data_IF_693295863851
#
_entry.id   IF_693295863851
#
_cell.length_a   1.000
_cell.length_b   1.000
_cell.length_c   1.000
_cell.angle_alpha   90.00
_cell.angle_beta   90.00
_cell.angle_gamma   90.00
#
_symmetry.space_group_name_H-M   'P 1'
#
loop_
_entity.id
_entity.type
_entity.pdbx_description
1 polymer ?
#
# COMPACT_ATOMS: atom_id res chain seq x y z
N UNK A 1 26.03 -33.86 16.88
CA UNK A 1 27.50 -35.04 16.33
C UNK A 1 27.80 -33.76 15.62
N UNK A 2 29.06 -33.27 15.05
CA UNK A 2 30.24 -32.73 14.47
C UNK A 2 29.95 -31.26 14.37
N UNK A 3 30.07 -30.34 14.46
CA UNK A 3 31.54 -29.26 14.38
C UNK A 3 31.81 -29.31 13.26
N UNK A 4 31.87 -28.02 12.88
CA UNK A 4 32.86 -27.73 11.87
C UNK A 4 33.34 -26.11 11.69
N UNK A 5 34.45 -25.99 12.57
CA UNK A 5 34.98 -24.31 13.12
C UNK A 5 36.21 -24.06 11.31
N UNK A 6 35.95 -23.12 11.22
CA UNK A 6 36.70 -22.20 10.11
C UNK A 6 36.74 -20.63 10.02
N UNK A 7 38.14 -20.50 10.54
CA UNK A 7 38.58 -19.02 11.47
C UNK A 7 39.45 -18.40 10.02
N UNK A 8 39.59 -16.98 9.88
CA UNK A 8 40.75 -16.39 8.92
C UNK A 8 40.12 -15.16 8.38
N UNK A 9 40.31 -14.24 8.67
CA UNK A 9 41.53 -13.64 9.06
C UNK A 9 42.25 -12.54 7.67
N UNK A 10 41.97 -11.02 8.15
CA UNK A 10 42.79 -10.27 6.75
C UNK A 10 42.60 -8.95 6.46
N UNK A 11 42.94 -8.26 7.58
CA UNK A 11 42.73 -6.95 7.21
C UNK A 11 44.13 -6.33 6.34
N UNK A 12 43.77 -5.55 5.41
CA UNK A 12 45.00 -4.17 5.01
C UNK A 12 44.14 -3.10 4.48
N UNK A 13 44.54 -2.14 5.25
CA UNK A 13 45.09 -0.88 5.12
C UNK A 13 45.38 -0.43 3.85
N UNK A 14 44.88 0.65 3.26
CA UNK A 14 46.20 1.02 1.56
C UNK A 14 45.61 2.86 2.13
N UNK A 15 46.03 4.17 2.87
CA UNK A 15 46.12 5.39 2.44
C UNK A 15 46.89 5.46 1.22
N UNK A 16 46.94 6.73 0.61
CA UNK A 16 47.52 6.71 -0.50
C UNK A 16 46.97 8.82 -1.07
N UNK A 17 47.18 9.70 -0.34
CA UNK A 17 47.51 11.04 -0.72
C UNK A 17 47.99 11.19 -1.85
N UNK A 18 47.43 12.29 -2.87
CA UNK A 18 48.44 12.61 -3.85
C UNK A 18 47.40 14.20 -4.27
N UNK A 19 47.94 15.16 -3.89
CA UNK A 19 48.24 16.71 -4.42
C UNK A 19 49.13 17.06 -5.60
N UNK A 20 47.79 17.50 -6.18
CA UNK A 20 49.17 17.79 -7.76
C UNK A 20 48.08 19.59 -8.63
N UNK A 21 48.62 20.60 -7.73
CA UNK A 21 48.58 21.61 -8.46
C UNK A 21 48.96 21.95 -9.62
N UNK A 22 47.97 22.89 -10.77
CA UNK A 22 48.77 23.54 -12.03
C UNK A 22 47.94 24.44 -12.84
N UNK A 23 48.51 25.95 -12.57
CA UNK A 23 48.05 27.00 -13.34
C UNK A 23 48.62 27.53 -14.56
N UNK A 24 48.25 28.23 -15.36
CA UNK A 24 48.06 28.53 -16.27
C UNK A 24 47.38 28.70 -17.90
N UNK A 25 46.56 30.00 -18.30
CA UNK A 25 47.45 30.97 -18.51
C UNK A 25 47.59 30.87 -20.17
N UNK A 26 46.87 32.19 -21.00
CA UNK A 26 47.25 33.36 -21.56
C UNK A 26 46.00 33.33 -22.52
N UNK A 27 46.05 34.81 -23.02
CA UNK A 27 45.38 35.40 -23.50
C UNK A 27 45.64 35.40 -24.64
N UNK A 28 44.89 36.55 -26.07
CA UNK A 28 45.28 36.68 -27.34
C UNK A 28 43.53 37.13 -27.80
N UNK A 29 43.86 38.37 -27.57
CA UNK A 29 42.85 39.31 -28.66
C UNK A 29 43.61 39.40 -30.07
N UNK A 30 42.54 40.02 -30.58
CA UNK A 30 42.32 41.24 -31.50
C UNK A 30 41.98 40.82 -33.08
N UNK A 31 40.68 41.35 -33.55
CA UNK A 31 40.27 42.44 -34.66
C UNK A 31 40.76 42.40 -36.07
N UNK A 32 39.90 43.43 -36.92
CA UNK A 32 38.66 42.99 -37.73
C UNK A 32 38.43 43.37 -39.29
N UNK A 33 38.49 42.59 -40.25
CA UNK A 33 38.31 43.04 -41.95
C UNK A 33 37.14 43.53 -42.20
N UNK A 34 36.93 44.78 -42.93
CA UNK A 34 36.20 45.29 -43.63
C UNK A 34 35.90 44.46 -44.77
N UNK A 35 34.53 44.47 -45.40
CA UNK A 35 33.69 45.83 -46.80
C UNK A 35 33.45 44.90 -47.97
N UNK A 36 32.58 45.33 -47.99
CA UNK A 36 31.93 44.93 -49.70
C UNK A 36 30.84 44.95 -50.22
N UNK A 37 30.02 45.70 -50.53
CA UNK A 37 28.58 46.60 -51.14
C UNK A 37 28.83 46.32 -52.36
N UNK A 38 27.67 46.41 -53.21
CA UNK A 38 26.42 46.21 -53.33
C UNK A 38 26.12 45.12 -55.30
N UNK A 39 24.92 44.57 -55.00
CA UNK A 39 24.07 44.20 -56.13
C UNK A 39 23.05 43.94 -56.31
N UNK A 40 22.09 44.59 -56.88
CA UNK A 40 21.10 45.27 -57.10
C UNK A 40 20.43 43.47 -57.84
N UNK A 41 19.43 42.94 -57.82
CA UNK A 41 18.22 42.68 -59.13
C UNK A 41 17.28 41.42 -58.85
N UNK A 42 16.12 41.88 -58.56
CA UNK A 42 15.43 40.61 -59.06
C UNK A 42 13.94 40.71 -58.37
N UNK A 43 12.98 41.53 -58.43
CA UNK A 43 11.87 41.15 -57.59
C UNK A 43 11.25 39.50 -58.28
N UNK A 44 10.68 38.44 -56.98
CA UNK A 44 9.69 38.01 -57.08
C UNK A 44 8.76 37.56 -55.75
N UNK A 45 7.47 38.23 -55.61
CA UNK A 45 7.16 37.69 -54.37
C UNK A 45 6.05 36.40 -54.49
N UNK A 46 6.56 35.75 -53.10
CA UNK A 46 6.10 34.24 -52.97
C UNK A 46 5.85 34.16 -51.57
N UNK A 47 4.62 34.48 -51.33
CA UNK A 47 3.83 34.15 -49.96
C UNK A 47 4.21 33.58 -49.03
N UNK A 48 5.20 33.93 -48.29
CA UNK A 48 4.92 32.46 -47.49
C UNK A 48 4.28 32.27 -46.06
N UNK A 49 3.62 31.71 -46.40
CA UNK A 49 2.69 30.80 -45.42
C UNK A 49 3.30 31.22 -44.08
N UNK A 50 3.37 32.11 -43.07
CA UNK A 50 4.12 32.24 -41.32
C UNK A 50 3.75 30.92 -40.92
N UNK A 51 4.47 29.37 -40.89
CA UNK A 51 4.28 28.54 -39.78
C UNK A 51 4.09 29.08 -38.93
N UNK A 52 2.64 28.79 -37.91
CA UNK A 52 2.45 29.22 -36.80
C UNK A 52 3.27 28.46 -35.72
N UNK A 53 4.14 28.77 -34.59
CA UNK A 53 5.01 27.93 -33.99
C UNK A 53 4.39 26.88 -33.43
N UNK A 54 4.50 25.67 -33.78
CA UNK A 54 3.98 24.66 -32.88
C UNK A 54 4.28 24.67 -31.25
N UNK A 55 3.13 24.86 -30.43
CA UNK A 55 3.37 25.29 -29.35
C UNK A 55 3.79 23.85 -28.70
N UNK A 56 4.90 23.63 -28.27
CA UNK A 56 6.02 22.56 -27.62
C UNK A 56 4.55 21.86 -26.63
N UNK A 57 4.46 20.88 -26.99
CA UNK A 57 3.94 20.00 -25.66
C UNK A 57 4.43 20.47 -24.00
N UNK A 58 3.64 20.69 -23.41
CA UNK A 58 4.26 21.22 -22.31
C UNK A 58 4.27 19.53 -21.63
N UNK A 59 5.35 19.37 -20.64
CA UNK A 59 4.92 18.48 -20.05
C UNK A 59 3.70 17.73 -19.15
N UNK A 60 3.14 16.78 -19.85
CA UNK A 60 1.43 16.62 -18.76
C UNK A 60 1.74 16.32 -17.87
N UNK A 61 0.59 17.39 -17.13
CA UNK A 61 0.25 17.67 -15.90
C UNK A 61 0.58 16.02 -15.20
N UNK A 62 1.81 15.87 -13.81
CA UNK A 62 1.97 14.96 -13.29
C UNK A 62 0.17 14.19 -12.79
N UNK A 63 0.31 12.79 -13.11
CA UNK A 63 -0.89 12.03 -12.86
C UNK A 63 -0.41 11.42 -11.01
N UNK A 64 -0.57 12.69 -10.62
CA UNK A 64 -0.25 12.25 -9.12
C UNK A 64 -1.42 11.32 -8.13
N UNK A 65 -2.48 10.48 -8.59
CA UNK A 65 -2.74 9.62 -8.09
C UNK A 65 -2.64 8.66 -8.57
N UNK A 66 -1.48 8.16 -9.82
CA UNK A 66 -1.07 6.85 -10.43
C UNK A 66 0.46 7.10 -9.71
N UNK A 67 1.05 7.76 -9.59
CA UNK A 67 2.48 7.63 -9.09
C UNK A 67 2.11 7.40 -7.22
N UNK A 68 1.37 8.10 -6.90
CA UNK A 68 1.35 7.52 -5.41
C UNK A 68 0.82 6.21 -5.14
N UNK A 69 0.19 5.80 -6.13
CA UNK A 69 -0.23 4.15 -6.20
C UNK A 69 0.84 3.49 -6.51
N UNK A 70 1.58 3.75 -7.49
CA UNK A 70 2.45 2.96 -7.97
C UNK A 70 4.09 3.29 -6.68
N UNK A 71 4.34 4.54 -6.05
CA UNK A 71 5.29 4.39 -4.52
C UNK A 71 4.49 3.73 -3.83
N UNK A 72 3.35 3.50 -3.85
CA UNK A 72 2.78 2.85 -2.72
C UNK A 72 2.65 0.99 -2.92
N UNK A 73 3.03 0.65 -3.99
CA UNK A 73 3.00 -0.48 -4.70
C UNK A 73 4.35 -1.12 -4.61
N UNK A 74 5.66 -0.32 -4.71
CA UNK A 74 6.73 -0.09 -4.97
C UNK A 74 7.47 -0.74 -3.31
N UNK A 75 7.01 0.67 -2.27
CA UNK A 75 6.92 0.16 -0.65
C UNK A 75 6.58 -0.93 -0.83
N UNK A 76 5.94 -1.68 -1.17
CA UNK A 76 5.14 -3.15 -0.26
C UNK A 76 6.21 -4.01 -0.82
N UNK A 77 6.63 -3.79 -2.21
CA UNK A 77 7.57 -4.61 -2.42
C UNK A 77 8.96 -5.12 -2.17
N UNK A 78 9.43 -3.80 -2.13
CA UNK A 78 11.00 -3.77 -1.45
C UNK A 78 11.02 -3.51 0.38
N UNK A 79 10.39 -3.10 0.88
CA UNK A 79 10.71 -3.10 1.75
C UNK A 79 9.23 -3.33 3.00
N UNK A 80 8.74 -4.55 2.48
CA UNK A 80 7.09 -4.93 3.20
C UNK A 80 6.41 -3.68 3.78
N UNK A 81 6.45 -2.70 3.33
CA UNK A 81 5.69 -1.57 3.59
C UNK A 81 4.14 -2.20 3.92
N UNK A 82 3.90 -1.46 5.27
CA UNK A 82 1.89 -1.86 4.94
C UNK A 82 1.36 -0.60 4.53
N UNK A 83 0.83 -1.00 3.77
CA UNK A 83 -0.26 -0.62 2.51
C UNK A 83 -1.24 0.54 3.25
N UNK A 84 -2.20 0.01 4.00
CA UNK A 84 -3.13 1.05 5.09
C UNK A 84 -1.96 1.96 5.91
N UNK A 85 -1.20 1.87 6.39
CA UNK A 85 -0.46 2.60 7.21
C UNK A 85 0.37 3.50 6.11
N UNK A 86 0.83 3.31 5.10
CA UNK A 86 1.75 3.91 4.37
C UNK A 86 1.09 5.07 3.27
N UNK A 87 -0.50 4.65 2.81
CA UNK A 87 -1.40 5.16 1.73
C UNK A 87 -1.76 6.80 2.22
N UNK A 88 -2.29 6.67 3.50
CA UNK A 88 -2.59 7.95 4.25
C UNK A 88 -1.61 8.88 4.59
N UNK A 89 -0.52 8.18 4.44
CA UNK A 89 0.92 9.30 4.90
C UNK A 89 1.16 9.78 3.63
N UNK A 90 1.43 9.23 2.25
CA UNK A 90 1.88 9.59 0.71
C UNK A 90 0.64 10.60 0.28
N UNK A 91 -0.58 9.96 0.71
CA UNK A 91 -1.93 11.40 0.37
C UNK A 91 -1.34 12.97 0.90
N UNK A 92 -1.42 12.64 2.35
CA UNK A 92 -1.32 13.61 3.06
C UNK A 92 0.12 14.88 2.18
N UNK A 93 1.62 13.98 2.48
CA UNK A 93 2.73 14.75 2.09
C UNK A 93 2.56 14.83 0.74
N UNK A 94 1.97 14.83 0.12
CA UNK A 94 1.74 15.17 -1.81
C UNK A 94 0.64 16.03 -1.84
N UNK A 95 -0.50 16.21 -0.67
CA UNK A 95 -2.11 17.27 -0.79
C UNK A 95 -2.98 16.47 -1.85
N UNK A 96 -2.54 14.99 -2.04
CA UNK A 96 -3.64 14.90 -2.66
C UNK A 96 -5.32 14.14 -1.74
N UNK A 97 -5.79 15.17 -2.53
CA UNK A 97 -7.32 14.99 -1.80
C UNK A 97 -8.27 14.28 -2.92
N UNK A 98 -10.00 14.01 -2.19
CA UNK A 98 -11.29 14.40 -2.88
C UNK A 98 -11.22 13.19 -3.65
N UNK A 99 -11.12 13.57 -5.38
CA UNK A 99 -11.64 12.22 -5.57
C UNK A 99 -9.85 11.24 -6.83
N UNK A 100 -8.71 12.51 -6.53
CA UNK A 100 -7.45 11.93 -7.08
C UNK A 100 -7.11 11.23 -5.56
N UNK A 101 -7.11 11.03 -4.31
CA UNK A 101 -6.79 10.58 -3.46
C UNK A 101 -7.38 9.02 -3.71
N UNK A 102 -8.96 9.34 -3.91
CA UNK A 102 -10.07 8.07 -3.79
C UNK A 102 -9.59 7.15 -5.26
N UNK A 103 -9.26 7.86 -6.26
CA UNK A 103 -8.57 7.54 -6.87
C UNK A 103 -6.96 6.56 -6.74
N UNK A 104 -6.12 6.82 -6.18
CA UNK A 104 -5.12 6.40 -5.96
C UNK A 104 -4.97 5.56 -4.78
N UNK A 105 -5.89 5.33 -4.10
CA UNK A 105 -6.38 4.20 -2.74
C UNK A 105 -7.05 3.41 -3.47
N UNK A 106 -7.84 3.19 -4.74
CA UNK A 106 -8.33 2.37 -5.63
C UNK A 106 -7.54 1.67 -5.94
N UNK A 107 -6.66 2.27 -7.02
CA UNK A 107 -5.45 2.18 -7.70
C UNK A 107 -4.58 1.30 -7.11
N UNK A 108 -4.00 1.56 -6.20
CA UNK A 108 -2.88 0.53 -5.74
C UNK A 108 -3.92 -0.57 -4.56
N UNK A 109 -4.68 -0.25 -3.47
CA UNK A 109 -5.48 -1.59 -2.99
C UNK A 109 -5.96 -2.38 -4.17
N UNK A 110 -6.76 -2.25 -4.99
CA UNK A 110 -7.21 -2.91 -5.96
C UNK A 110 -6.31 -3.25 -6.54
N UNK A 111 -5.23 -3.22 -7.47
CA UNK A 111 -4.02 -4.01 -7.92
C UNK A 111 -3.01 -4.69 -6.68
N UNK A 112 -2.78 -4.17 -5.35
CA UNK A 112 -2.58 -5.44 -4.84
C UNK A 112 -3.07 -6.53 -4.23
N UNK A 113 -4.62 -6.45 -4.08
CA UNK A 113 -5.32 -7.37 -4.18
C UNK A 113 -5.69 -8.79 -5.28
N UNK A 114 -5.47 -7.93 -6.30
CA UNK A 114 -5.96 -8.31 -7.86
C UNK A 114 -4.05 -9.46 -8.04
N UNK A 115 -3.04 -9.09 -7.30
CA UNK A 115 -1.82 -9.64 -8.15
C UNK A 115 -1.62 -10.78 -8.67
N UNK A 116 -1.99 -12.07 -7.75
CA UNK A 116 -2.38 -13.05 -8.51
C UNK A 116 -2.46 -13.55 -10.08
N UNK A 117 -3.98 -12.95 -9.80
CA UNK A 117 -4.76 -12.93 -10.83
C UNK A 117 -3.98 -12.14 -12.20
N UNK A 118 -3.48 -11.30 -11.63
CA UNK A 118 -3.07 -10.09 -13.17
C UNK A 118 -1.61 -10.60 -13.11
N UNK A 119 -0.56 -11.58 -12.59
CA UNK A 119 0.05 -12.10 -13.23
C UNK A 119 -0.23 -13.53 -13.96
N UNK A 120 -0.99 -13.93 -13.59
CA UNK A 120 -1.64 -14.74 -14.81
C UNK A 120 -2.19 -14.24 -16.00
N UNK A 121 -2.67 -13.27 -15.84
CA UNK A 121 -3.36 -12.36 -17.12
C UNK A 121 -1.72 -12.27 -17.99
N UNK A 122 -0.85 -11.43 -17.46
CA UNK A 122 0.12 -10.96 -17.87
C UNK A 122 1.07 -12.12 -18.58
N UNK A 123 1.01 -13.26 -17.81
CA UNK A 123 1.78 -14.42 -18.51
C UNK A 123 1.43 -14.56 -19.88
N UNK A 124 -0.49 -15.06 -19.65
CA UNK A 124 -0.64 -15.50 -21.02
C UNK A 124 -0.61 -14.19 -22.29
N UNK A 125 -0.69 -12.61 -21.51
CA UNK A 125 0.00 -12.00 -22.70
C UNK A 125 1.88 -11.85 -23.32
N UNK A 126 2.40 -12.31 -22.38
CA UNK A 126 3.98 -11.88 -22.48
C UNK A 126 4.65 -13.34 -23.17
N UNK A 127 5.50 -12.98 -24.34
CA UNK A 127 6.25 -13.84 -24.51
C UNK A 127 7.50 -14.39 -22.83
N UNK A 128 7.50 -13.08 -21.88
CA UNK A 128 8.18 -13.47 -20.43
C UNK A 128 7.36 -13.60 -19.65
N UNK A 129 7.72 -14.70 -18.43
CA UNK A 129 6.96 -15.05 -17.57
C UNK A 129 7.02 -13.74 -16.01
N UNK A 130 6.31 -13.19 -15.71
CA UNK A 130 6.53 -12.22 -14.54
C UNK A 130 7.66 -11.99 -13.99
N UNK A 131 8.03 -12.89 -13.62
CA UNK A 131 9.02 -12.88 -12.58
C UNK A 131 10.43 -12.82 -12.90
N UNK A 132 10.37 -13.04 -14.65
CA UNK A 132 11.52 -12.30 -15.36
C UNK A 132 11.56 -10.66 -16.04
N UNK A 133 10.22 -10.11 -15.41
CA UNK A 133 10.02 -8.76 -15.78
C UNK A 133 10.44 -7.69 -14.43
N UNK A 134 11.23 -7.09 -14.84
CA UNK A 134 11.76 -5.77 -14.07
C UNK A 134 10.84 -5.58 -12.90
N UNK A 135 10.96 -5.42 -11.58
CA UNK A 135 10.14 -5.39 -10.78
C UNK A 135 9.30 -4.03 -10.93
N UNK A 136 10.45 -2.82 -10.89
CA UNK A 136 9.57 -1.73 -11.22
C UNK A 136 8.15 -1.71 -12.78
N UNK A 137 8.84 -2.40 -13.99
CA UNK A 137 8.02 -2.46 -14.65
C UNK A 137 6.38 -3.36 -14.52
N UNK A 138 6.81 -4.23 -14.26
CA UNK A 138 5.90 -5.05 -13.83
C UNK A 138 5.02 -4.77 -12.83
N UNK A 139 4.67 -4.31 -11.75
CA UNK A 139 3.77 -3.01 -10.88
C UNK A 139 3.46 -1.97 -11.68
N UNK A 140 4.07 -1.47 -12.83
CA UNK A 140 3.67 -0.22 -13.67
C UNK A 140 2.39 -1.11 -14.35
N UNK A 141 3.27 -1.84 -14.94
CA UNK A 141 2.14 -3.40 -15.79
C UNK A 141 0.63 -3.66 -15.01
N UNK A 142 0.82 -4.12 -13.69
CA UNK A 142 -0.01 -4.60 -12.72
C UNK A 142 -1.07 -3.56 -12.36
N UNK A 143 -0.70 -2.56 -12.42
CA UNK A 143 -1.38 -1.12 -12.35
C UNK A 143 -2.18 -1.00 -13.69
N UNK A 144 -1.70 -1.08 -14.91
CA UNK A 144 -2.72 -0.69 -15.80
C UNK A 144 -3.66 -1.95 -15.98
N UNK A 145 -3.53 -2.97 -15.90
CA UNK A 145 -3.48 -4.35 -16.03
C UNK A 145 -5.21 -4.02 -14.99
N UNK A 146 -4.96 -3.81 -13.50
CA UNK A 146 -6.14 -3.60 -12.65
C UNK A 146 -6.79 -2.36 -13.25
N UNK A 147 -6.40 -1.30 -13.56
CA UNK A 147 -7.24 -0.06 -14.56
C UNK A 147 -7.97 -0.86 -15.95
N UNK A 148 -7.55 -1.52 -16.51
CA UNK A 148 -8.25 -1.93 -17.90
C UNK A 148 -9.11 -3.18 -17.29
N UNK A 149 -9.19 -3.93 -16.61
CA UNK A 149 -10.03 -5.20 -15.78
C UNK A 149 -11.34 -4.90 -14.95
N UNK A 150 -10.71 -3.69 -13.78
CA UNK A 150 -11.38 -4.20 -12.63
C UNK A 150 -11.97 -2.20 -12.06
N UNK A 151 -11.86 -1.37 -12.90
CA UNK A 151 -12.02 -0.05 -13.23
C UNK A 151 -13.38 0.31 -14.42
N UNK A 152 -13.79 1.41 -14.59
CA UNK A 152 -14.37 2.36 -15.33
C UNK A 152 -13.75 3.17 -16.18
N UNK A 153 -12.53 2.97 -16.09
CA UNK A 153 -10.93 3.75 -16.79
C UNK A 153 -11.72 3.21 -18.30
N UNK A 154 -11.89 4.05 -18.98
CA UNK A 154 -11.85 4.18 -20.79
C UNK A 154 -10.43 3.30 -20.98
N UNK A 155 -10.58 2.07 -21.96
CA UNK A 155 -9.36 1.20 -21.78
C UNK A 155 -8.21 1.99 -22.58
N UNK A 156 -8.38 3.30 -23.47
CA UNK A 156 -7.53 4.24 -24.29
C UNK A 156 -6.74 4.73 -23.11
N UNK A 157 -7.46 5.49 -22.14
CA UNK A 157 -7.26 6.22 -21.31
C UNK A 157 -5.87 5.28 -20.24
N UNK A 158 -6.50 4.37 -19.47
CA UNK A 158 -5.68 3.22 -19.07
C UNK A 158 -4.46 2.95 -19.41
N UNK A 159 -4.51 2.42 -20.92
CA UNK A 159 -3.43 2.08 -21.40
C UNK A 159 -2.10 3.32 -21.61
N UNK A 160 -2.86 4.47 -21.97
CA UNK A 160 -1.95 5.74 -22.30
C UNK A 160 -1.44 6.14 -20.89
N UNK A 161 -2.20 6.35 -20.00
CA UNK A 161 -1.77 7.06 -18.41
C UNK A 161 -0.16 6.06 -17.98
N UNK A 162 -0.54 4.58 -18.22
CA UNK A 162 0.43 3.26 -17.47
C UNK A 162 1.53 3.60 -18.15
N UNK A 163 1.24 3.85 -19.96
CA UNK A 163 2.72 3.91 -20.69
C UNK A 163 3.64 5.46 -20.23
N UNK A 164 2.77 6.59 -19.71
CA UNK A 164 3.38 7.91 -19.11
C UNK A 164 3.78 7.40 -18.02
N UNK A 165 3.13 6.64 -17.04
CA UNK A 165 3.67 6.19 -15.81
C UNK A 165 4.98 5.53 -16.05
N UNK A 166 5.36 4.52 -16.95
CA UNK A 166 6.29 3.65 -17.30
C UNK A 166 7.39 4.50 -17.45
N UNK A 167 7.28 5.69 -18.53
CA UNK A 167 8.06 6.59 -18.90
C UNK A 167 8.70 7.60 -17.84
N UNK A 168 7.82 7.73 -17.23
CA UNK A 168 8.65 8.59 -15.81
C UNK A 168 9.18 8.17 -14.95
N UNK A 169 8.89 6.49 -14.52
CA UNK A 169 9.14 5.96 -13.68
C UNK A 169 10.05 4.80 -13.58
N UNK A 170 10.49 4.01 -14.99
CA UNK A 170 10.94 3.23 -15.50
C UNK A 170 12.35 3.57 -16.46
N UNK A 171 11.22 4.49 -17.79
CA UNK A 171 11.69 5.20 -18.46
C UNK A 171 11.55 5.12 -20.00
N UNK A 172 11.92 5.13 -20.66
CA UNK A 172 11.70 4.59 -22.08
C UNK A 172 11.41 3.64 -23.27
N UNK A 173 12.40 2.91 -22.89
CA UNK A 173 12.76 1.48 -23.56
C UNK A 173 11.66 0.79 -22.98
N UNK A 174 11.14 0.17 -22.01
CA UNK A 174 10.32 -0.38 -21.76
C UNK A 174 8.96 -0.30 -21.85
N UNK A 175 8.83 0.78 -22.25
CA UNK A 175 7.16 1.41 -22.65
C UNK A 175 6.74 0.55 -23.61
N UNK A 176 7.54 0.13 -24.56
CA UNK A 176 7.24 -0.89 -25.98
C UNK A 176 6.62 -1.94 -25.32
N UNK A 177 7.17 -2.79 -24.32
CA UNK A 177 6.69 -3.92 -23.61
C UNK A 177 5.19 -4.14 -23.05
N UNK A 178 4.82 -3.10 -21.69
CA UNK A 178 4.32 -2.47 -22.11
C UNK A 178 2.82 -2.66 -22.34
N UNK A 179 2.98 -1.24 -23.55
CA UNK A 179 2.19 -1.38 -24.51
C UNK A 179 1.72 -2.42 -24.93
N UNK A 180 2.59 -3.12 -25.53
CA UNK A 180 1.87 -4.55 -26.51
C UNK A 180 1.52 -5.47 -25.29
N UNK A 181 1.57 -5.16 -23.78
CA UNK A 181 1.03 -6.76 -23.03
C UNK A 181 -0.56 -5.94 -23.08
N UNK A 182 -0.57 -4.29 -22.74
CA UNK A 182 -1.73 -3.64 -21.58
C UNK A 182 -2.43 -3.47 -22.86
N UNK A 183 -2.22 -3.48 -24.72
CA UNK A 183 -2.76 -3.92 -25.69
C UNK A 183 -3.78 -5.30 -25.63
N UNK A 184 -2.77 -6.23 -25.33
CA UNK A 184 -3.88 -7.86 -25.38
C UNK A 184 -4.38 -7.85 -24.10
N UNK A 185 -4.19 -6.99 -23.14
CA UNK A 185 -5.03 -7.31 -21.74
C UNK A 185 -6.41 -6.62 -21.93
N UNK A 186 -6.51 -5.71 -22.96
CA UNK A 186 -7.35 -4.81 -22.96
C UNK A 186 -8.42 -5.67 -24.01
N UNK A 187 -8.25 -6.59 -24.82
CA UNK A 187 -8.95 -7.22 -26.17
C UNK A 187 -10.21 -8.17 -25.33
N UNK A 188 -10.02 -8.38 -24.01
CA UNK A 188 -10.70 -9.04 -23.24
C UNK A 188 -11.28 -8.67 -22.08
N UNK A 189 -12.50 -9.32 -21.43
CA UNK A 189 -13.10 -8.78 -19.89
C UNK A 189 -12.03 -9.82 -18.83
N UNK A 190 -12.39 -9.65 -17.65
CA UNK A 190 -11.58 -10.09 -16.83
C UNK A 190 -12.42 -11.81 -16.69
N UNK A 191 -13.77 -12.01 -17.14
CA UNK A 191 -14.32 -13.26 -16.99
C UNK A 191 -13.91 -13.48 -18.08
N UNK A 192 -13.43 -13.28 -19.29
CA UNK A 192 -12.53 -14.03 -20.52
C UNK A 192 -11.49 -14.20 -20.36
N UNK A 193 -10.69 -13.73 -19.45
CA UNK A 193 -9.27 -14.07 -18.81
C UNK A 193 -9.17 -15.05 -18.10
N UNK A 194 -10.31 -15.08 -16.72
CA UNK A 194 -10.13 -16.42 -16.02
C UNK A 194 -10.57 -17.35 -16.45
N UNK A 195 -11.15 -17.20 -17.47
CA UNK A 195 -11.94 -18.78 -18.79
C UNK A 195 -10.09 -19.25 -19.42
N UNK A 196 -9.31 -18.59 -19.94
CA UNK A 196 -8.12 -18.71 -20.25
C UNK A 196 -7.08 -18.94 -19.31
N UNK A 197 -6.90 -18.36 -18.31
CA UNK A 197 -5.55 -18.85 -17.37
C UNK A 197 -6.29 -19.16 -16.34
N UNK A 198 -6.91 -19.23 -15.31
CA UNK A 198 -7.63 -20.16 -14.50
C UNK A 198 -7.91 -21.87 -14.98
N UNK A 199 -7.00 -22.83 -14.23
CA UNK A 199 -7.27 -24.07 -14.59
C UNK A 199 -8.83 -24.65 -14.50
N UNK A 200 -9.11 -25.69 -15.11
CA UNK A 200 -10.64 -26.08 -15.04
C UNK A 200 -10.77 -26.63 -13.63
N UNK A 201 -12.21 -26.06 -13.12
CA UNK A 201 -12.48 -26.26 -11.96
C UNK A 201 -13.01 -27.33 -11.37
N UNK A 202 -13.45 -28.55 -12.25
CA UNK A 202 -13.19 -29.92 -12.03
C UNK A 202 -12.01 -30.48 -11.65
N UNK A 203 -10.89 -29.81 -12.79
CA UNK A 203 -9.75 -30.68 -12.49
C UNK A 203 -9.24 -30.07 -11.30
N UNK A 204 -8.82 -29.14 -11.48
CA UNK A 204 -8.26 -28.36 -9.78
C UNK A 204 -8.53 -27.25 -9.47
N UNK A 205 -9.36 -27.54 -8.55
CA UNK A 205 -10.02 -26.54 -8.12
C UNK A 205 -9.71 -25.46 -7.30
N UNK A 206 -9.17 -25.71 -6.60
CA UNK A 206 -7.81 -25.07 -5.46
C UNK A 206 -7.13 -24.12 -6.99
N UNK A 207 -6.83 -24.84 -7.33
CA UNK A 207 -5.70 -23.72 -8.52
C UNK A 207 -6.60 -22.74 -9.29
N UNK A 208 -7.90 -23.60 -9.75
CA UNK A 208 -9.12 -21.97 -9.81
C UNK A 208 -9.47 -20.93 -9.01
N UNK A 209 -9.75 -21.47 -8.13
CA UNK A 209 -9.38 -20.76 -7.03
C UNK A 209 -8.69 -19.34 -6.55
N UNK A 210 -7.56 -20.36 -6.73
CA UNK A 210 -5.94 -19.21 -6.57
C UNK A 210 -6.48 -18.11 -7.43
N UNK A 211 -6.21 -18.28 -8.68
CA UNK A 211 -6.42 -17.67 -10.25
C UNK A 211 -7.74 -16.92 -10.08
N UNK A 212 -8.80 -17.01 -10.01
CA UNK A 212 -9.84 -16.14 -9.67
C UNK A 212 -10.00 -14.97 -9.02
N UNK A 213 -9.82 -15.69 -7.48
CA UNK A 213 -9.88 -14.45 -6.21
C UNK A 213 -8.49 -14.07 -5.98
N UNK A 214 -7.17 -14.45 -6.48
CA UNK A 214 -6.28 -13.74 -6.42
C UNK A 214 -5.52 -14.14 -5.10
N UNK A 215 -5.56 -15.79 -4.07
CA UNK A 215 -5.32 -15.70 -3.03
C UNK A 215 -4.36 -16.46 -3.52
N UNK A 216 -3.13 -17.11 -2.33
CA UNK A 216 -1.74 -17.73 -2.57
C UNK A 216 -2.76 -19.35 -2.66
N UNK A 217 -2.24 -20.33 -3.53
CA UNK A 217 -2.83 -21.53 -2.59
C UNK A 217 -2.87 -22.26 -1.88
N UNK A 218 -2.05 -21.75 -0.92
CA UNK A 218 -2.07 -22.36 0.57
C UNK A 218 -3.15 -22.02 1.43
N UNK A 219 -3.36 -20.74 0.96
CA UNK A 219 -4.76 -20.19 1.77
C UNK A 219 -5.94 -20.79 1.53
N UNK A 220 -6.23 -20.95 0.29
CA UNK A 220 -7.49 -21.47 -0.30
C UNK A 220 -7.93 -22.30 -0.10
N UNK A 221 -6.42 -23.34 0.43
CA UNK A 221 -6.74 -25.06 0.63
C UNK A 221 -6.55 -24.72 2.20
N UNK A 222 -5.87 -24.07 3.03
CA UNK A 222 -6.45 -23.76 4.41
C UNK A 222 -7.64 -23.23 4.47
N UNK A 223 -8.18 -22.47 3.87
CA UNK A 223 -9.53 -21.90 4.24
C UNK A 223 -10.83 -22.76 3.82
N UNK A 224 -10.58 -23.38 2.85
CA UNK A 224 -11.15 -24.92 2.25
C UNK A 224 -11.46 -25.44 3.65
N UNK A 225 -10.73 -26.10 3.84
CA UNK A 225 -10.33 -26.92 4.65
C UNK A 225 -10.75 -26.01 6.41
N UNK A 226 -11.14 -25.20 6.33
CA UNK A 226 -11.58 -24.39 7.57
C UNK A 226 -13.47 -24.72 7.14
N UNK A 227 -13.87 -24.55 5.91
CA UNK A 227 -15.04 -24.96 6.28
C UNK A 227 -15.62 -25.91 5.78
N UNK A 228 -15.11 -27.21 6.40
CA UNK A 228 -15.23 -28.67 5.93
C UNK A 228 -15.38 -29.09 4.55
N UNK A 229 -14.41 -28.71 3.23
CA UNK A 229 -14.12 -29.07 2.07
C UNK A 229 -15.10 -28.50 1.17
N UNK A 230 -15.70 -27.60 1.51
CA UNK A 230 -17.15 -27.35 0.48
C UNK A 230 -16.12 -26.21 -0.44
N UNK A 231 -16.12 -26.14 -1.84
CA UNK A 231 -15.33 -25.62 -2.86
C UNK A 231 -15.67 -24.09 -2.77
N UNK A 232 -17.70 -24.22 -3.07
CA UNK A 232 -18.62 -23.37 -3.53
C UNK A 232 -18.61 -22.44 -2.50
N UNK A 233 -18.26 -22.76 -0.96
CA UNK A 233 -18.57 -21.93 0.22
C UNK A 233 -17.23 -21.66 0.60
N UNK A 234 -15.84 -22.10 0.54
CA UNK A 234 -14.43 -21.71 -0.06
C UNK A 234 -14.80 -20.28 -1.32
N UNK A 235 -15.16 -19.93 -2.41
CA UNK A 235 -15.72 -19.37 -3.06
C UNK A 235 -16.01 -18.11 -2.78
N UNK A 236 -17.36 -18.53 -1.84
CA UNK A 236 -18.02 -17.11 -1.83
C UNK A 236 -17.06 -16.34 -0.33
N UNK A 237 -16.31 -17.34 0.18
CA UNK A 237 -15.67 -16.72 1.90
C UNK A 237 -14.52 -15.89 0.60
N UNK A 238 -13.82 -16.44 -0.30
CA UNK A 238 -12.95 -15.95 -1.19
C UNK A 238 -13.37 -14.49 -1.97
N UNK A 239 -14.51 -14.36 -2.54
CA UNK A 239 -14.98 -12.90 -2.57
C UNK A 239 -15.55 -12.47 -1.77
N UNK A 240 -15.74 -12.89 -0.82
CA UNK A 240 -16.32 -11.86 0.43
C UNK A 240 -14.85 -11.04 0.82
N UNK A 241 -13.61 -11.52 0.96
CA UNK A 241 -12.44 -11.54 1.35
C UNK A 241 -11.70 -10.03 0.33
N UNK A 242 -12.71 -10.21 -0.60
CA UNK A 242 -12.12 -9.57 -1.77
C UNK A 242 -13.24 -8.20 -2.04
N UNK A 243 -13.75 -8.14 -1.09
CA UNK A 243 -14.49 -6.65 -1.12
C UNK A 243 -14.14 -6.02 -0.69
N UNK A 244 -14.44 -4.31 -1.00
CA UNK A 244 -13.88 -3.45 -0.43
C UNK A 244 -13.99 -3.03 0.94
N UNK A 245 -13.30 -3.39 2.00
CA UNK A 245 -13.56 -2.96 3.69
C UNK A 245 -14.27 -1.71 3.65
N UNK A 246 -15.32 -2.15 4.53
CA UNK A 246 -15.50 -0.38 4.98
C UNK A 246 -15.03 -0.19 6.36
N UNK A 247 -14.57 1.28 6.08
CA UNK A 247 -14.19 1.70 7.09
C UNK A 247 -14.84 1.40 8.72
N UNK A 248 -14.84 1.23 9.26
CA UNK A 248 -14.63 0.58 10.68
C UNK A 248 -13.99 1.21 11.89
N UNK A 249 -15.11 2.27 12.48
CA UNK A 249 -14.65 3.12 13.76
C UNK A 249 -14.73 2.22 15.47
N UNK A 250 -14.58 2.96 16.08
CA UNK A 250 -14.07 2.26 17.49
C UNK A 250 -14.45 3.45 18.21
N UNK A 251 -15.41 3.69 18.78
CA UNK A 251 -16.07 4.54 19.74
C UNK A 251 -14.99 4.28 21.17
N UNK A 252 -14.03 4.29 21.78
CA UNK A 252 -12.98 4.54 23.01
C UNK A 252 -14.27 4.88 23.89
N UNK A 253 -14.46 3.65 24.73
CA UNK A 253 -15.85 4.57 26.18
C UNK A 253 -14.93 5.36 27.07
N UNK A 254 -15.86 5.96 27.60
CA UNK A 254 -15.39 6.98 28.59
C UNK A 254 -14.82 8.25 27.77
N UNK A 255 -14.16 8.26 26.41
CA UNK A 255 -14.08 9.12 25.69
C UNK A 255 -14.53 9.54 24.48
N UNK A 256 -15.43 9.11 23.71
CA UNK A 256 -16.11 9.04 23.02
C UNK A 256 -17.73 8.04 22.75
N UNK A 257 -18.44 8.60 21.92
CA UNK A 257 -19.55 7.57 21.94
C UNK A 257 -19.61 7.29 20.41
N UNK A 258 -20.76 6.24 20.11
CA UNK A 258 -21.06 5.42 18.65
C UNK A 258 -22.32 6.56 18.26
N UNK A 259 -23.17 7.21 18.93
CA UNK A 259 -23.39 8.51 18.49
C UNK A 259 -22.97 9.29 18.23
N UNK A 260 -21.45 10.23 18.81
CA UNK A 260 -20.99 10.74 17.96
C UNK A 260 -20.27 10.98 16.83
N UNK A 261 -20.38 9.70 16.61
CA UNK A 261 -19.82 8.93 15.30
C UNK A 261 -21.04 8.83 14.40
N UNK A 262 -22.19 8.40 14.64
CA UNK A 262 -23.08 8.69 13.97
C UNK A 262 -23.86 9.69 13.51
N UNK A 263 -23.39 11.47 14.29
CA UNK A 263 -23.94 12.43 14.06
C UNK A 263 -22.75 12.59 13.17
N UNK A 264 -21.37 12.77 12.81
CA UNK A 264 -20.80 12.89 11.59
C UNK A 264 -20.67 12.02 10.75
N UNK A 265 -21.70 11.14 10.52
CA UNK A 265 -22.59 10.69 9.18
C UNK A 265 -21.70 9.37 9.37
N UNK A 266 -21.50 8.59 9.99
CA UNK A 266 -21.41 6.92 10.60
C UNK A 266 -22.66 6.56 10.54
N UNK A 267 -22.70 5.10 10.41
CA UNK A 267 -23.47 3.96 10.49
C UNK A 267 -22.88 3.19 11.64
N UNK A 268 -24.50 3.12 12.70
CA UNK A 268 -24.06 2.09 14.11
C UNK A 268 -23.45 0.46 13.22
N UNK A 269 -22.67 -0.50 13.89
CA UNK A 269 -22.00 -1.50 13.58
C UNK A 269 -23.39 -2.44 14.17
N UNK A 270 -23.01 -3.81 13.85
CA UNK A 270 -24.18 -4.77 14.30
C UNK A 270 -23.69 -5.38 15.75
N UNK A 271 -22.07 -5.88 15.64
CA UNK A 271 -21.87 -6.70 17.03
C UNK A 271 -21.10 -6.02 17.80
N UNK A 272 -20.39 -5.13 17.53
CA UNK A 272 -19.41 -4.20 18.70
C UNK A 272 -20.35 -3.31 19.26
N UNK A 273 -20.55 -2.87 20.50
CA UNK A 273 -20.92 -2.03 21.39
C UNK A 273 -20.56 -0.54 21.02
N UNK A 274 -19.26 -0.37 20.46
CA UNK A 274 -18.46 0.72 20.29
C UNK A 274 -18.07 0.87 18.51
N UNK A 275 -18.48 -0.17 17.81
CA UNK A 275 -18.78 0.12 16.22
C UNK A 275 -19.46 0.85 15.86
N UNK A 276 -18.45 1.99 14.95
CA UNK A 276 -19.29 2.21 13.34
C UNK A 276 -18.83 1.99 12.42
N UNK A 277 -19.78 2.02 10.97
CA UNK A 277 -18.64 2.23 9.97
C UNK A 277 -19.38 3.56 9.49
N UNK A 278 -17.89 4.02 9.09
CA UNK A 278 -18.39 5.24 7.79
C UNK A 278 -18.14 5.14 6.25
N UNK A 279 -19.51 4.97 5.76
CA UNK A 279 -19.47 4.86 4.55
C UNK A 279 -18.72 5.33 3.17
N UNK A 280 -18.29 6.74 3.98
CA UNK A 280 -17.79 7.28 2.94
C UNK A 280 -16.89 8.14 3.59
N UNK A 281 -16.01 9.00 3.15
CA UNK A 281 -15.38 10.30 3.66
C UNK A 281 -14.08 10.02 4.42
N UNK A 282 -13.08 10.92 5.01
CA UNK A 282 -11.81 10.65 5.32
C UNK A 282 -12.10 10.50 7.36
N UNK A 283 -11.70 9.20 7.32
CA UNK A 283 -11.93 8.82 8.64
C UNK A 283 -10.90 10.15 10.16
N UNK A 284 -9.92 10.63 9.66
CA UNK A 284 -9.43 11.97 10.09
C UNK A 284 -10.14 13.01 10.32
N UNK A 285 -11.21 13.06 9.35
CA UNK A 285 -12.17 14.34 9.37
C UNK A 285 -13.04 14.64 10.38
N UNK A 286 -13.04 13.37 11.08
CA UNK A 286 -14.04 12.93 12.21
C UNK A 286 -13.29 13.95 13.49
N UNK A 287 -13.90 14.98 14.05
CA UNK A 287 -12.99 15.07 15.49
C UNK A 287 -12.97 14.33 16.46
N UNK A 288 -13.99 13.47 16.74
CA UNK A 288 -13.31 12.21 17.77
C UNK A 288 -12.30 11.33 17.65
N UNK A 289 -12.03 11.19 16.26
CA UNK A 289 -10.28 10.04 15.46
C UNK A 289 -9.16 11.49 15.56
N UNK A 290 -9.64 12.10 14.90
CA UNK A 290 -8.15 13.64 15.34
C UNK A 290 -7.86 13.35 16.25
N UNK A 291 -8.82 13.62 17.76
CA UNK A 291 -8.47 13.21 18.78
C UNK A 291 -8.01 12.50 19.44
N UNK A 292 -8.07 11.38 19.05
CA UNK A 292 -7.40 10.22 19.52
C UNK A 292 -8.68 9.82 20.65
N UNK A 293 -10.14 10.26 20.53
CA UNK A 293 -10.97 9.76 21.31
C UNK A 293 -11.72 8.26 20.88
N UNK A 294 -11.74 8.34 19.04
CA UNK A 294 -12.29 7.11 18.30
C UNK A 294 -11.24 6.59 17.60
N UNK A 295 -10.93 5.52 17.14
CA UNK A 295 -10.20 5.21 15.93
C UNK A 295 -10.60 4.35 14.86
N UNK A 296 -10.25 4.52 13.76
CA UNK A 296 -10.47 3.14 12.70
C UNK A 296 -9.64 1.94 13.54
N UNK A 297 -10.56 1.43 13.38
CA UNK A 297 -10.20 -0.32 13.80
C UNK A 297 -11.21 -1.38 13.52
N UNK A 298 -11.13 -2.51 13.03
CA UNK A 298 -11.76 -3.55 12.53
C UNK A 298 -13.14 -4.05 13.58
N UNK A 299 -14.01 -4.20 13.52
CA UNK A 299 -15.13 -4.58 14.40
C UNK A 299 -15.13 -5.79 15.08
N UNK A 300 -14.66 -7.25 14.35
CA UNK A 300 -14.03 -8.21 14.72
C UNK A 300 -12.54 -7.96 15.68
N UNK A 301 -12.05 -7.27 15.50
CA UNK A 301 -10.82 -7.10 15.75
C UNK A 301 -11.03 -6.12 17.22
N UNK A 302 -12.26 -5.57 17.38
CA UNK A 302 -12.85 -4.93 18.38
C UNK A 302 -13.59 -6.39 19.61
N UNK A 303 -13.93 -6.99 18.80
CA UNK A 303 -14.77 -8.28 19.84
C UNK A 303 -13.55 -9.37 20.09
N UNK A 304 -12.33 -9.22 19.84
CA UNK A 304 -11.49 -9.77 20.17
C UNK A 304 -11.11 -9.18 21.49
N UNK A 305 -10.64 -7.78 21.58
CA UNK A 305 -10.65 -6.81 22.85
C UNK A 305 -11.80 -7.17 23.88
N UNK A 306 -12.45 -6.97 23.15
CA UNK A 306 -14.03 -7.10 24.56
C UNK A 306 -14.25 -8.67 24.63
N UNK A 307 -14.38 -9.25 24.27
CA UNK A 307 -14.32 -11.00 24.96
C UNK A 307 -13.28 -11.37 26.11
N UNK A 308 -11.80 -11.00 26.07
CA UNK A 308 -11.19 -10.98 26.79
C UNK A 308 -11.73 -10.01 28.39
N UNK A 309 -12.26 -9.21 28.07
CA UNK A 309 -12.87 -8.36 29.03
C UNK A 309 -14.12 -8.86 29.91
N UNK A 310 -14.81 -9.64 28.94
CA UNK A 310 -15.89 -10.76 29.36
C UNK A 310 -15.50 -11.21 30.72
N UNK A 311 -14.95 -11.64 30.59
CA UNK A 311 -14.53 -13.27 31.82
C UNK A 311 -14.47 -12.40 33.13
N UNK A 312 -15.81 -13.07 33.81
CA UNK A 312 -15.61 -12.67 35.00
C UNK A 312 -14.38 -12.87 36.23
N UNK A 313 -14.01 -12.00 37.09
CA UNK A 313 -12.67 -12.46 37.78
C UNK A 313 -12.70 -12.02 39.08
N UNK A 314 -12.68 -12.00 40.53
CA UNK A 314 -12.43 -11.63 41.69
C UNK A 314 -11.50 -10.92 41.54
N UNK A 315 -10.66 -10.61 40.65
CA UNK A 315 -9.36 -9.51 40.66
C UNK A 315 -9.35 -9.14 39.63
N UNK A 316 -9.40 -7.81 38.70
CA UNK A 316 -9.41 -7.55 37.93
C UNK A 316 -9.04 -5.43 37.39
N UNK A 317 -7.74 -5.93 38.22
CA UNK A 317 -6.84 -4.54 38.59
C UNK A 317 -5.41 -3.96 37.50
N UNK A 318 -4.96 -5.30 36.68
CA UNK A 318 -4.19 -5.42 36.42
C UNK A 318 -3.84 -5.84 34.67
N UNK A 319 -3.70 -5.32 33.80
CA UNK A 319 -4.03 -5.79 32.29
C UNK A 319 -2.67 -5.85 31.64
N UNK A 320 -2.57 -6.93 30.87
CA UNK A 320 -1.42 -7.03 29.78
C UNK A 320 -1.95 -7.44 27.96
N UNK A 321 -1.59 -6.52 27.45
CA UNK A 321 -1.51 -6.79 25.68
C UNK A 321 -0.21 -7.10 25.55
N UNK A 322 0.28 -7.90 25.42
CA UNK A 322 1.60 -9.03 25.15
C UNK A 322 2.18 -8.73 23.62
N UNK A 323 0.96 -8.41 22.74
CA UNK A 323 1.55 -7.80 21.47
C UNK A 323 0.56 -6.56 21.15
N UNK A 324 0.90 -5.35 21.94
CA UNK A 324 0.36 -4.17 21.51
C UNK A 324 0.48 -3.50 20.34
N UNK A 325 1.49 -3.67 19.30
CA UNK A 325 1.58 -2.87 18.12
C UNK A 325 0.81 -3.08 17.18
N UNK A 326 0.09 -2.06 16.55
CA UNK A 326 0.01 -0.53 16.46
C UNK A 326 -0.70 -0.04 17.18
N UNK A 327 -1.25 -1.00 18.41
CA UNK A 327 -2.14 -0.08 19.24
C UNK A 327 -4.00 -0.28 19.43
N UNK A 328 -4.15 -0.86 18.23
CA UNK A 328 -6.00 -1.18 17.74
C UNK A 328 -6.81 -1.70 19.18
N UNK A 329 -6.32 -2.38 19.50
CA UNK A 329 -6.63 -3.54 20.72
C UNK A 329 -6.25 -2.84 22.17
N UNK A 330 -5.17 -2.41 21.81
CA UNK A 330 -4.73 -1.81 23.13
C UNK A 330 -4.97 -0.48 23.85
N UNK A 331 -5.63 0.82 22.42
CA UNK A 331 -6.23 1.38 22.86
C UNK A 331 -7.94 1.14 23.29
N UNK A 332 -8.51 0.17 22.82
CA UNK A 332 -9.83 0.04 23.38
C UNK A 332 -9.58 -0.87 24.70
N UNK A 333 -9.01 -1.60 25.21
CA UNK A 333 -8.46 -2.24 26.31
C UNK A 333 -8.35 -1.20 27.10
N UNK A 334 -7.40 0.04 27.12
CA UNK A 334 -7.21 0.66 28.01
C UNK A 334 -8.34 2.22 28.20
N UNK A 335 -9.19 2.20 27.20
CA UNK A 335 -10.12 2.44 27.61
C UNK A 335 -11.33 1.71 28.34
N UNK A 336 -11.61 0.39 28.05
CA UNK A 336 -12.00 -0.18 28.97
C UNK A 336 -11.31 0.04 30.68
N UNK A 337 -10.41 -0.92 30.62
CA UNK A 337 -9.20 -0.29 31.74
C UNK A 337 -10.03 0.60 32.41
N UNK A 338 -9.40 2.02 31.70
CA UNK A 338 -9.54 2.97 32.82
C UNK A 338 -11.26 3.31 33.13
N UNK A 339 -12.75 3.01 32.56
CA UNK A 339 -13.50 2.64 33.41
C UNK A 339 -13.71 1.38 34.73
N UNK A 340 -13.39 0.69 34.98
CA UNK A 340 -13.05 0.25 35.76
C UNK A 340 -11.98 -0.34 36.67
N UNK A 341 -11.09 0.90 36.61
CA UNK A 341 -10.38 1.42 37.86
C UNK A 341 -8.98 0.45 37.54
N UNK A 342 -9.10 -0.43 36.45
CA UNK A 342 -7.96 -1.24 36.02
C UNK A 342 -6.79 -0.65 35.49
N UNK A 343 -5.58 -1.06 35.61
CA UNK A 343 -3.98 -0.36 34.92
C UNK A 343 -3.64 -1.22 33.30
N UNK A 344 -3.70 -0.83 32.74
CA UNK A 344 -3.32 -1.95 31.30
C UNK A 344 -1.22 -1.68 31.30
N UNK A 345 -0.71 -2.46 30.68
CA UNK A 345 0.25 -2.71 30.58
C UNK A 345 0.77 -3.52 28.94
N UNK A 346 1.57 -2.57 27.96
CA UNK A 346 1.23 -2.73 26.23
C UNK A 346 2.35 -2.95 26.45
N UNK A 347 3.14 -4.35 25.47
CA UNK A 347 4.07 -4.43 25.50
C UNK A 347 4.40 -4.82 23.86
N UNK A 348 5.35 -4.85 22.64
CA UNK A 348 5.78 -4.93 21.88
C UNK A 348 7.41 -5.30 21.67
N UNK A 349 7.28 -6.28 21.17
CA UNK A 349 8.77 -6.74 20.80
C UNK A 349 9.73 -6.06 19.45
N UNK A 350 8.86 -4.90 18.79
CA UNK A 350 9.35 -4.07 17.98
C UNK A 350 9.04 -2.71 18.52
N UNK A 351 10.66 -2.02 18.90
CA UNK A 351 10.48 -0.51 19.77
C UNK A 351 9.66 0.55 18.38
N UNK A 352 9.30 0.55 17.10
CA UNK A 352 8.77 1.50 16.26
C UNK A 352 7.05 1.12 16.41
N UNK A 353 6.58 -0.06 16.80
CA UNK A 353 5.50 -0.63 16.92
C UNK A 353 5.13 -0.25 18.45
N UNK A 354 5.89 -0.29 19.47
CA UNK A 354 5.51 -0.06 21.18
C UNK A 354 5.53 1.46 20.62
N UNK A 355 6.19 2.68 20.36
CA UNK A 355 5.60 3.37 19.83
C UNK A 355 4.53 3.82 19.59
N UNK A 356 3.86 3.68 18.54
CA UNK A 356 2.54 3.54 17.98
C UNK A 356 1.78 3.45 19.53
N UNK A 357 2.00 2.60 19.79
CA UNK A 357 0.55 2.27 21.16
C UNK A 357 0.62 3.47 22.27
N UNK A 358 1.22 4.17 22.01
CA UNK A 358 1.80 5.32 22.52
C UNK A 358 0.74 6.42 22.19
N UNK A 359 0.20 6.75 20.76
CA UNK A 359 -0.35 7.21 20.03
C UNK A 359 -1.81 7.45 20.50
N UNK A 360 -1.78 5.68 20.91
CA UNK A 360 -3.45 5.15 21.15
C UNK A 360 -3.92 4.91 22.22
N UNK A 361 -3.22 4.90 23.31
CA UNK A 361 -3.46 4.77 24.87
C UNK A 361 -3.17 6.46 25.61
N UNK A 362 -3.74 6.32 26.66
CA UNK A 362 -3.90 7.89 27.18
C UNK A 362 -2.91 7.19 28.37
N UNK A 363 -3.38 6.38 29.51
CA UNK A 363 -3.42 5.73 30.84
C UNK A 363 -2.37 4.83 30.50
N UNK A 364 -2.23 3.77 29.57
CA UNK A 364 -1.46 2.49 29.94
C UNK A 364 -0.49 2.91 29.67
N UNK A 365 0.96 1.82 30.49
CA UNK A 365 2.15 2.12 30.28
C UNK A 365 2.81 1.08 29.42
N UNK A 366 3.75 1.53 28.61
CA UNK A 366 3.72 0.94 27.19
C UNK A 366 5.64 0.56 27.41
N UNK A 367 5.83 -0.61 27.01
CA UNK A 367 7.62 -1.21 26.99
C UNK A 367 7.70 -1.83 25.42
N UNK A 368 8.98 -1.91 25.51
CA UNK A 368 9.51 -3.13 24.39
C UNK A 368 9.90 -3.81 24.93
N UNK A 369 9.64 -5.31 24.65
CA UNK A 369 9.41 -6.59 25.18
C UNK A 369 9.87 -7.86 24.77
N UNK A 370 10.14 -8.78 24.78
CA UNK A 370 10.21 -10.10 24.29
C UNK A 370 9.26 -10.94 24.75
N UNK A 371 7.88 -11.12 24.95
CA UNK A 371 6.99 -12.40 24.92
C UNK A 371 7.17 -13.33 25.61
N UNK A 372 8.58 -14.04 24.96
CA UNK A 372 9.03 -15.04 25.28
C UNK A 372 9.96 -15.37 26.21
N UNK A 373 10.58 -14.06 26.88
CA UNK A 373 11.37 -13.18 27.58
C UNK A 373 10.84 -12.22 28.53
N UNK A 374 9.66 -12.61 29.05
CA UNK A 374 8.91 -11.41 30.18
C UNK A 374 9.79 -10.84 31.03
N UNK A 375 9.23 -9.24 30.85
CA UNK A 375 9.99 -8.53 31.91
C UNK A 375 9.19 -8.05 32.92
N UNK A 376 8.32 -8.83 33.59
CA UNK A 376 7.53 -8.97 34.28
C UNK A 376 7.48 -10.23 35.36
N UNK A 377 7.15 -9.78 36.69
CA UNK A 377 6.90 -11.71 37.43
C UNK A 377 5.82 -12.29 36.95
N UNK A 378 6.08 -13.66 36.60
CA UNK A 378 4.68 -14.74 36.68
C UNK A 378 3.32 -14.54 37.69
N UNK A 379 1.95 -14.22 37.29
CA UNK A 379 1.15 -13.79 37.72
C UNK A 379 0.99 -12.44 38.28
N UNK A 380 1.64 -11.58 37.22
CA UNK A 380 1.46 -10.23 37.80
C UNK A 380 0.51 -9.82 36.85
N UNK A 381 -0.49 -10.32 36.55
CA UNK A 381 -1.83 -9.54 35.38
C UNK A 381 -2.67 -10.64 35.27
N UNK A 382 -4.13 -10.16 35.64
CA UNK A 382 -5.05 -10.48 36.13
C UNK A 382 -5.73 -11.16 34.61
N UNK A 383 -5.43 -9.98 33.65
CA UNK A 383 -5.95 -10.46 31.92
C UNK A 383 -4.38 -10.22 31.36
N UNK A 384 -4.81 -11.35 29.99
CA UNK A 384 -3.42 -11.25 29.26
C UNK A 384 -3.80 -11.44 27.65
N UNK A 385 -3.37 -10.38 27.05
CA UNK A 385 -4.24 -9.96 25.66
C UNK A 385 -2.57 -10.87 24.97
N UNK A 386 -3.38 -11.84 24.22
CA UNK A 386 -1.93 -12.17 23.02
C UNK A 386 -2.67 -12.38 21.44
N UNK A 387 -2.16 -11.76 20.76
CA UNK A 387 -2.78 -11.85 19.38
C UNK A 387 -2.02 -11.43 18.59
#
# INVERSE_FOLDING_TARGET
>A
MKQGRGQGGGARRGQGSGQGSGQGGDSGQVRPGRGGRPGRGGQAAHAAKAGQPKQGRGRPPRDEARNAAYDLMRAVDERDAYANLLMPTLLRQRRITGRDAALATELAYGTLRGLGTYDEVIAACSDRPPEEVDPPLLDAVRLGVHQLLRTRIPPHAAVSATIDLVRLRVGPGPSRYANAVLRKVAGRTLEQWLEIVAPPRDQDPIGNLTVAYSHPRWIVTALRDAVGGDVDETAALLEADNERPRVALVARPGRATVEELVAAGAERAAYSPYAAYLPEGDPGAIPAVGEARAAVQDEASQLVALALTRVPLDQDSTWLDMCAGPGGKAGLLDAVAAQRGARLLGADVQYHRARLVWGTTREAKVITADGTRPAWRPGAFDRVMLD
#
